data_IF_602366839875
#
_entry.id   IF_602366839875
#
_cell.length_a   1.000
_cell.length_b   1.000
_cell.length_c   1.000
_cell.angle_alpha   90.00
_cell.angle_beta   90.00
_cell.angle_gamma   90.00
#
_symmetry.space_group_name_H-M   'P 1'
#
loop_
_entity.id
_entity.type
_entity.pdbx_description
1 polymer ?
#
# COMPACT_ATOMS: atom_id res chain seq x y z
N UNK A 1 11.24 11.52 7.86
CA UNK A 1 10.38 11.83 6.55
C UNK A 1 9.61 9.93 6.57
N UNK A 2 8.04 9.95 6.41
CA UNK A 2 7.12 8.91 6.23
C UNK A 2 8.02 8.23 5.34
N UNK A 3 7.81 6.86 5.08
CA UNK A 3 8.29 6.08 3.71
C UNK A 3 7.11 5.00 3.59
N UNK A 4 7.00 5.26 2.45
CA UNK A 4 5.35 4.32 1.12
C UNK A 4 6.26 3.60 0.92
N UNK A 5 5.63 2.40 1.00
CA UNK A 5 6.09 1.17 -0.41
C UNK A 5 4.82 0.97 -1.19
N UNK A 6 5.20 1.00 -2.45
CA UNK A 6 3.87 0.97 -3.44
C UNK A 6 4.44 -0.49 -4.18
N UNK A 7 3.51 -1.25 -4.60
CA UNK A 7 3.47 -2.50 -5.49
C UNK A 7 2.51 -2.65 -6.41
N UNK A 8 3.31 -2.04 -7.90
CA UNK A 8 1.98 -1.90 -8.73
C UNK A 8 2.94 -2.03 -10.15
N UNK A 9 2.89 -2.93 -10.47
CA UNK A 9 3.05 -3.93 -11.85
C UNK A 9 3.25 -2.82 -13.09
N UNK A 10 2.35 -1.95 -12.98
CA UNK A 10 2.46 -0.81 -14.55
C UNK A 10 3.92 0.03 -13.93
N UNK A 11 4.80 0.43 -14.67
CA UNK A 11 6.05 1.23 -14.51
C UNK A 11 4.99 3.07 -14.48
N UNK A 12 4.13 3.14 -15.31
CA UNK A 12 3.77 4.38 -16.01
C UNK A 12 2.37 4.79 -14.73
N UNK A 13 1.57 3.94 -14.31
CA UNK A 13 0.98 3.80 -12.95
C UNK A 13 2.07 4.27 -11.87
N UNK A 14 2.49 3.83 -11.35
CA UNK A 14 3.93 3.72 -10.85
C UNK A 14 4.64 4.71 -10.77
N UNK A 15 5.13 5.35 -11.64
CA UNK A 15 5.93 6.81 -11.74
C UNK A 15 4.58 7.97 -11.23
N UNK A 16 3.57 7.34 -11.94
CA UNK A 16 2.51 8.61 -11.79
C UNK A 16 1.76 8.96 -10.18
N UNK A 17 1.83 7.67 -9.37
CA UNK A 17 1.58 7.78 -8.22
C UNK A 17 2.82 8.14 -7.02
N UNK A 18 4.07 7.88 -6.92
CA UNK A 18 5.08 7.99 -6.55
C UNK A 18 5.35 9.52 -6.85
N UNK A 19 5.17 10.59 -8.58
CA UNK A 19 5.05 11.72 -8.47
C UNK A 19 3.91 12.60 -7.78
N UNK A 20 2.95 11.92 -7.44
CA UNK A 20 2.27 12.71 -7.01
C UNK A 20 1.38 12.71 -5.83
N UNK A 21 2.00 11.72 -5.29
CA UNK A 21 2.36 11.36 -3.25
C UNK A 21 3.65 12.20 -3.14
N UNK A 22 4.46 12.27 -3.71
CA UNK A 22 5.67 13.01 -2.99
C UNK A 22 5.37 14.49 -3.21
N UNK A 23 5.11 14.81 -4.51
CA UNK A 23 4.70 16.70 -4.41
C UNK A 23 3.78 16.59 -3.28
N UNK A 24 2.81 15.97 -2.88
CA UNK A 24 2.21 16.75 -2.19
C UNK A 24 2.14 16.34 -0.72
N UNK A 25 3.18 15.37 0.01
CA UNK A 25 2.92 14.85 1.24
C UNK A 25 4.74 14.77 1.28
N UNK A 26 5.11 15.13 2.60
CA UNK A 26 6.70 14.87 3.31
C UNK A 26 7.06 13.37 3.35
N UNK A 27 6.76 12.74 2.05
CA UNK A 27 7.15 11.51 2.22
C UNK A 27 8.15 11.19 1.20
N UNK A 28 8.66 9.54 1.55
CA UNK A 28 9.59 9.05 0.45
C UNK A 28 8.74 7.54 -0.16
N UNK A 29 8.33 7.11 -1.17
CA UNK A 29 7.80 6.57 -1.98
C UNK A 29 9.00 5.35 -2.66
N UNK A 30 8.58 4.46 -2.23
CA UNK A 30 9.91 3.11 -3.10
C UNK A 30 8.99 2.48 -3.50
N UNK A 31 9.12 2.04 -5.03
CA UNK A 31 8.17 1.18 -5.40
C UNK A 31 9.03 -0.05 -5.92
N UNK A 32 8.54 -1.33 -6.06
CA UNK A 32 8.19 -2.45 -6.56
C UNK A 32 7.50 -3.09 -7.70
N UNK A 33 7.47 -3.79 -8.23
CA UNK A 33 6.82 -4.34 -9.64
C UNK A 33 6.23 -5.48 -9.48
N UNK A 34 6.41 -6.41 -8.25
CA UNK A 34 5.98 -7.59 -8.06
C UNK A 34 5.66 -8.07 -6.98
N UNK A 35 4.80 -9.03 -6.30
CA UNK A 35 4.06 -9.20 -5.25
C UNK A 35 4.74 -10.26 -4.41
N UNK A 36 6.17 -10.63 -5.28
CA UNK A 36 6.96 -11.54 -4.44
C UNK A 36 7.99 -10.74 -3.73
N UNK A 37 8.26 -9.32 -4.10
CA UNK A 37 9.32 -8.64 -3.43
C UNK A 37 9.12 -7.70 -2.79
N UNK A 38 7.88 -7.77 -2.27
CA UNK A 38 6.93 -6.31 -1.49
C UNK A 38 7.09 -7.32 -0.18
N UNK A 39 7.25 -8.34 0.75
CA UNK A 39 7.94 -8.79 1.62
C UNK A 39 9.29 -8.88 1.46
N UNK A 40 10.15 -8.99 1.23
CA UNK A 40 11.55 -8.55 0.81
C UNK A 40 12.02 -7.09 1.37
N UNK A 41 11.28 -6.21 0.44
CA UNK A 41 11.30 -4.97 0.71
C UNK A 41 10.83 -4.05 2.00
N UNK A 42 9.95 -4.77 2.24
CA UNK A 42 9.17 -4.49 3.98
C UNK A 42 10.18 -4.67 4.88
N UNK A 43 10.84 -5.54 4.70
CA UNK A 43 11.65 -6.11 5.88
C UNK A 43 13.18 -5.28 6.16
N UNK A 44 13.45 -4.98 4.60
CA UNK A 44 14.71 -4.41 3.93
C UNK A 44 14.64 -2.13 4.52
N UNK A 45 13.44 -2.23 4.26
CA UNK A 45 13.01 -0.75 4.46
C UNK A 45 11.93 -0.03 5.46
N UNK A 46 11.40 -1.13 5.91
CA UNK A 46 10.56 -0.87 6.96
C UNK A 46 9.36 0.41 6.72
N UNK A 47 8.58 -0.11 5.78
CA UNK A 47 7.75 1.26 5.45
C UNK A 47 6.50 1.42 6.78
N UNK A 48 6.34 2.76 6.43
CA UNK A 48 5.10 3.51 7.17
C UNK A 48 3.88 2.84 6.66
N UNK A 49 3.31 2.78 5.61
CA UNK A 49 2.57 2.59 5.02
C UNK A 49 2.67 1.71 3.73
N UNK A 50 2.05 0.41 3.33
CA UNK A 50 1.98 -0.25 1.71
C UNK A 50 0.94 -0.05 0.99
N UNK A 51 0.94 0.26 -0.22
CA UNK A 51 0.05 0.36 -1.28
C UNK A 51 0.14 -0.74 -2.19
N UNK A 52 -1.07 -1.47 -2.47
CA UNK A 52 -0.90 -2.54 -3.01
C UNK A 52 -1.95 -3.10 -4.19
N UNK A 53 -1.71 -2.93 -5.22
CA UNK A 53 -2.54 -3.55 -6.28
C UNK A 53 -2.69 -5.06 -5.46
N UNK A 54 -4.36 -4.98 -6.24
CA UNK A 54 -4.43 -6.87 -5.89
C UNK A 54 -3.69 -7.88 -7.61
N UNK A 55 -4.09 -7.26 -8.57
CA UNK A 55 -3.69 -7.62 -9.66
C UNK A 55 -1.84 -7.36 -10.23
N UNK A 56 -0.84 -8.57 -9.63
CA UNK A 56 0.42 -8.47 -9.93
C UNK A 56 0.77 -9.82 -10.28
N UNK A 57 2.02 -9.99 -11.14
CA UNK A 57 2.90 -10.86 -11.49
C UNK A 57 3.45 -11.37 -9.93
N UNK A 58 3.81 -12.48 -9.69
CA UNK A 58 4.38 -13.21 -8.57
C UNK A 58 3.38 -13.74 -7.51
N UNK A 59 3.06 -12.75 -6.42
CA UNK A 59 1.65 -12.76 -5.66
C UNK A 59 1.09 -11.90 -6.35
N UNK A 60 -0.16 -11.88 -6.26
CA UNK A 60 -1.27 -11.27 -5.63
C UNK A 60 -1.37 -10.11 -4.86
N UNK A 61 -1.75 -9.31 -4.53
CA UNK A 61 -1.72 -8.19 -3.54
C UNK A 61 -2.54 -9.04 -2.12
N UNK A 62 -3.64 -9.94 -2.81
CA UNK A 62 -4.66 -10.84 -1.41
C UNK A 62 -3.38 -11.67 -0.71
N UNK A 63 -2.54 -12.00 -1.36
CA UNK A 63 -1.55 -13.26 -1.04
C UNK A 63 -0.72 -12.18 -0.27
N UNK A 64 -0.27 -11.58 -1.08
CA UNK A 64 0.92 -10.40 0.52
C UNK A 64 -0.22 -10.08 1.11
N UNK A 65 -1.11 -9.29 1.39
CA UNK A 65 -1.93 -9.24 2.72
C UNK A 65 -1.85 -10.29 3.59
N UNK A 66 -2.27 -11.36 3.33
CA UNK A 66 -2.44 -12.41 4.14
C UNK A 66 -1.34 -12.89 4.74
N UNK A 67 -0.28 -12.84 3.89
CA UNK A 67 0.97 -12.89 4.60
C UNK A 67 1.75 -12.17 5.48
N UNK A 68 1.55 -10.71 5.17
CA UNK A 68 1.72 -10.01 5.84
C UNK A 68 1.26 -9.99 7.57
N UNK A 69 -0.27 -10.19 7.56
CA UNK A 69 -1.01 -10.61 8.48
C UNK A 69 -1.32 -11.87 9.08
N UNK A 70 -0.16 -12.78 8.37
CA UNK A 70 0.06 -14.15 9.15
C UNK A 70 1.61 -14.03 10.06
N UNK A 71 2.46 -12.65 9.88
CA UNK A 71 3.62 -12.48 10.24
C UNK A 71 3.37 -11.83 11.39
N UNK A 72 4.11 -12.38 12.93
CA UNK A 72 3.70 -11.16 14.00
C UNK A 72 4.22 -10.04 14.00
N UNK A 73 5.75 -10.83 12.95
CA UNK A 73 6.41 -8.76 12.45
C UNK A 73 6.02 -7.89 11.95
N UNK A 74 5.04 -8.48 11.27
CA UNK A 74 4.68 -7.56 10.14
C UNK A 74 2.89 -7.24 10.22
N UNK A 75 2.20 -8.28 11.52
CA UNK A 75 0.56 -7.92 11.50
C UNK A 75 -0.01 -6.25 11.23
N UNK A 76 1.21 -5.11 12.49
CA UNK A 76 0.42 -4.04 11.85
C UNK A 76 0.74 -3.32 11.03
N UNK A 77 1.48 -3.41 9.93
CA UNK A 77 2.11 -2.82 9.17
C UNK A 77 0.15 -2.22 8.09
N UNK A 78 0.06 -0.81 8.22
CA UNK A 78 -1.07 -0.24 7.46
C UNK A 78 -0.73 -0.74 6.05
N UNK A 79 -1.83 -1.07 5.12
CA UNK A 79 -2.03 -1.54 4.25
C UNK A 79 -3.11 -0.91 3.22
N UNK A 80 -2.88 0.33 1.97
CA UNK A 80 -3.84 0.42 1.23
C UNK A 80 -3.84 0.02 0.27
N UNK A 81 -5.25 -1.23 -0.32
CA UNK A 81 -5.13 -1.57 -1.70
C UNK A 81 -5.71 -0.23 -2.53
N UNK A 82 -5.01 -0.52 -3.75
CA UNK A 82 -5.01 0.79 -4.72
C UNK A 82 -5.67 -0.10 -6.44
N UNK A 83 -6.39 -0.10 -6.26
CA UNK A 83 -6.93 -1.38 -7.24
C UNK A 83 -8.34 -1.22 -8.20
N UNK A 84 -8.10 -2.06 -9.57
CA UNK A 84 -8.91 -1.89 -10.44
C UNK A 84 -10.08 -3.02 -9.79
N UNK A 85 -9.93 -3.97 -8.74
CA UNK A 85 -10.72 -5.29 -8.40
C UNK A 85 -10.93 -4.71 -6.57
N UNK A 86 -11.65 -3.80 -6.64
CA UNK A 86 -11.90 -3.23 -5.21
C UNK A 86 -13.00 -3.88 -4.55
N UNK A 87 -14.14 -5.24 -4.87
CA UNK A 87 -14.67 -6.11 -4.35
C UNK A 87 -13.68 -6.71 -3.42
N UNK A 88 -12.40 -7.58 -4.57
CA UNK A 88 -12.05 -8.57 -3.86
C UNK A 88 -10.96 -7.90 -2.89
N UNK A 89 -10.52 -6.47 -2.98
CA UNK A 89 -9.61 -6.16 -1.81
C UNK A 89 -10.39 -5.83 -0.58
N UNK A 90 -11.91 -5.34 -0.54
CA UNK A 90 -12.94 -5.30 0.56
C UNK A 90 -12.89 -6.41 1.36
N UNK A 91 -12.93 -7.43 0.75
CA UNK A 91 -12.93 -8.83 1.26
C UNK A 91 -12.32 -9.20 2.51
N UNK A 92 -10.43 -9.14 1.73
CA UNK A 92 -10.04 -9.21 2.20
C UNK A 92 -9.38 -8.36 3.82
N UNK A 93 -9.87 -7.00 3.16
CA UNK A 93 -9.42 -6.10 4.50
C UNK A 93 -10.53 -5.67 5.24
N UNK A 94 -11.69 -6.64 4.99
CA UNK A 94 -12.42 -6.06 6.29
C UNK A 94 -12.18 -7.18 7.31
N UNK A 95 -11.13 -8.10 7.49
CA UNK A 95 -11.07 -8.83 8.18
C UNK A 95 -9.74 -7.87 8.99
N UNK A 96 -9.47 -6.71 9.08
CA UNK A 96 -8.33 -6.21 9.60
C UNK A 96 -8.07 -4.91 9.22
N UNK A 97 -8.31 -3.75 10.83
CA UNK A 97 -8.71 -3.02 11.01
C UNK A 97 -7.88 -1.52 10.78
N UNK A 98 -6.70 -1.86 10.00
CA UNK A 98 -5.78 -1.49 9.88
C UNK A 98 -5.23 -1.34 8.24
N UNK A 99 -6.32 -1.60 7.11
CA UNK A 99 -6.12 -1.62 6.03
C UNK A 99 -7.49 -0.77 5.43
N UNK A 100 -6.99 -0.28 3.75
CA UNK A 100 -8.55 0.35 3.52
C UNK A 100 -8.09 0.49 1.60
N UNK A 101 -9.37 0.26 1.27
CA UNK A 101 -9.29 0.41 -0.09
C UNK A 101 -9.47 1.40 -0.60
N UNK A 102 -9.01 1.92 -1.44
CA UNK A 102 -9.72 2.73 -3.26
C UNK A 102 -9.32 2.40 -4.47
N UNK A 103 -10.41 2.55 -5.40
CA UNK A 103 -10.94 1.72 -6.42
C UNK A 103 -9.63 2.76 -7.28
N UNK A 104 -9.42 2.12 -8.45
CA UNK A 104 -8.89 2.86 -9.71
C UNK A 104 -10.09 2.70 -10.89
N UNK A 105 -10.33 4.11 -11.52
CA UNK A 105 -9.19 4.95 -11.60
C UNK A 105 -9.48 5.68 -10.23
N UNK A 106 -8.59 6.72 -10.10
CA UNK A 106 -8.45 7.24 -8.83
C UNK A 106 -7.53 8.77 -9.05
N UNK A 107 -8.11 9.81 -7.99
CA UNK A 107 -8.05 11.55 -8.18
C UNK A 107 -6.59 11.48 -7.42
N UNK A 108 -5.63 12.09 -7.81
CA UNK A 108 -4.54 12.57 -6.79
C UNK A 108 -4.61 13.01 -5.50
N UNK A 109 -5.40 13.96 -5.58
CA UNK A 109 -5.83 14.77 -4.39
C UNK A 109 -6.69 13.97 -3.24
N UNK A 110 -7.36 13.12 -3.77
CA UNK A 110 -8.21 11.82 -2.80
C UNK A 110 -6.98 10.43 -2.21
N UNK A 111 -6.13 10.15 -3.19
CA UNK A 111 -5.08 9.42 -3.19
C UNK A 111 -4.19 10.10 -1.80
N UNK A 112 -3.27 11.46 -2.11
CA UNK A 112 -2.90 11.49 -0.83
C UNK A 112 -3.97 12.07 0.47
N UNK A 113 -4.62 12.29 0.47
CA UNK A 113 -5.42 12.48 1.40
C UNK A 113 -5.71 11.54 2.11
N UNK A 114 -5.72 10.52 1.13
CA UNK A 114 -6.22 8.74 2.35
C UNK A 114 -4.95 8.65 2.59
N UNK A 115 -3.96 8.64 1.63
CA UNK A 115 -2.44 8.35 2.39
C UNK A 115 -2.13 9.34 4.12
N UNK A 116 -2.58 10.37 3.41
CA UNK A 116 -2.20 11.33 4.72
C UNK A 116 -2.79 10.97 6.28
N UNK A 117 -4.01 10.00 5.92
CA UNK A 117 -5.09 9.99 6.88
C UNK A 117 -4.49 8.84 7.29
N UNK A 118 -4.24 7.97 6.66
CA UNK A 118 -3.75 6.43 6.90
C UNK A 118 -2.39 6.64 8.14
N UNK A 119 -1.42 7.56 7.50
CA UNK A 119 0.11 7.59 8.53
C UNK A 119 -0.35 8.35 9.66
N UNK A 120 -1.26 9.44 9.61
CA UNK A 120 -1.54 9.94 10.92
C UNK A 120 -2.28 9.16 12.04
N UNK A 121 -3.11 7.88 11.43
CA UNK A 121 -3.62 7.50 12.31
C UNK A 121 -2.73 6.21 13.09
N UNK A 122 -1.74 5.66 12.24
CA UNK A 122 -0.68 4.89 12.78
C UNK A 122 0.39 5.85 13.81
N UNK A 123 0.91 6.98 13.63
CA UNK A 123 0.88 7.61 14.39
C UNK A 123 0.46 8.07 15.64
N UNK A 124 -1.01 7.93 16.06
CA UNK A 124 -1.94 8.01 17.06
C UNK A 124 -1.82 6.77 17.92
N UNK A 125 -1.80 5.62 17.28
CA UNK A 125 -1.33 4.48 17.69
C UNK A 125 -0.18 4.20 18.93
N UNK A 126 0.91 4.20 17.90
CA UNK A 126 2.08 4.52 18.64
C UNK A 126 2.01 5.60 19.91
#
# INVERSE_FOLDING_TARGET
MKRVLLAEDDPDTATAIKTALEERLPITVDHVTNGALVLDQILATHPDLVILDVSMPGLNGIDVFDLLRGSPSLVDVPVLFLTAMPDLARQASARFGISDVMAKPFDCDALAQRVDDMLARVAKVA
#
